data_IF_566343664762
#
_entry.id   IF_566343664762
#
_cell.length_a   1.000
_cell.length_b   1.000
_cell.length_c   1.000
_cell.angle_alpha   90.00
_cell.angle_beta   90.00
_cell.angle_gamma   90.00
#
_symmetry.space_group_name_H-M   'P 1'
#
loop_
_entity.id
_entity.type
_entity.pdbx_description
1 polymer ?
#
# COMPACT_ATOMS: atom_id res chain seq x y z
N UNK A 1 -6.05 7.00 5.51
CA UNK A 1 -6.30 5.80 5.39
C UNK A 1 -6.07 4.51 6.63
N UNK A 2 -7.04 3.94 7.05
CA UNK A 2 -6.51 2.71 8.12
C UNK A 2 -4.89 2.06 7.32
N UNK A 3 -5.01 1.81 6.24
CA UNK A 3 -3.82 0.76 5.49
C UNK A 3 -2.42 1.60 5.78
N UNK A 4 -2.80 2.68 5.30
CA UNK A 4 -1.67 4.40 5.23
C UNK A 4 -0.94 4.02 6.39
N UNK A 5 -1.74 4.08 7.87
CA UNK A 5 -1.33 4.15 9.37
C UNK A 5 -0.25 3.10 9.24
N UNK A 6 -0.78 2.11 9.05
CA UNK A 6 -0.33 0.48 9.29
C UNK A 6 1.42 0.64 8.48
N UNK A 7 1.30 1.02 7.37
CA UNK A 7 2.38 0.75 6.22
C UNK A 7 3.50 1.99 7.24
N UNK A 8 2.82 3.18 7.76
CA UNK A 8 3.49 4.28 8.18
C UNK A 8 4.27 3.72 9.73
N UNK A 9 3.31 3.05 10.29
CA UNK A 9 3.95 2.39 12.04
C UNK A 9 5.09 1.26 11.33
N UNK A 10 4.74 0.34 10.49
CA UNK A 10 6.17 -0.64 9.57
C UNK A 10 7.29 0.08 9.29
N UNK A 11 7.14 1.69 8.54
CA UNK A 11 8.04 2.08 8.32
C UNK A 11 8.56 2.96 9.87
N UNK A 12 8.26 3.09 11.03
CA UNK A 12 8.46 3.61 11.94
C UNK A 12 9.27 2.37 12.60
N UNK A 13 8.77 1.13 12.72
CA UNK A 13 9.52 0.21 13.74
C UNK A 13 10.54 -0.41 12.48
N UNK A 14 10.90 -0.22 11.29
CA UNK A 14 12.01 -0.43 10.21
C UNK A 14 13.04 0.84 10.80
N UNK A 15 13.03 1.55 11.37
CA UNK A 15 13.82 2.76 11.50
C UNK A 15 14.16 2.95 13.26
N UNK A 16 13.40 2.40 13.74
CA UNK A 16 13.71 2.20 15.30
C UNK A 16 14.60 0.61 15.19
N UNK A 17 14.63 -0.43 14.25
CA UNK A 17 15.25 -1.11 14.11
C UNK A 17 16.30 -1.32 13.59
N UNK A 18 16.73 0.02 13.36
CA UNK A 18 18.05 0.67 12.56
C UNK A 18 18.21 0.33 10.49
N UNK A 19 16.85 -0.75 10.16
CA UNK A 19 17.34 -1.56 8.87
C UNK A 19 16.84 -0.48 8.09
N UNK A 20 16.47 0.83 8.36
CA UNK A 20 15.87 1.97 7.16
C UNK A 20 16.31 2.94 7.87
N UNK A 21 17.50 4.05 6.61
CA UNK A 21 18.23 4.98 7.22
C UNK A 21 17.29 6.22 6.96
N UNK A 22 16.50 6.67 7.95
CA UNK A 22 15.40 7.76 7.81
C UNK A 22 15.14 8.01 9.05
N UNK A 23 14.74 9.45 9.29
CA UNK A 23 14.76 9.41 11.12
C UNK A 23 12.59 9.50 11.55
N UNK A 24 12.46 9.65 10.83
CA UNK A 24 10.82 9.69 10.36
C UNK A 24 9.83 8.56 9.30
N UNK A 25 8.48 8.23 9.53
CA UNK A 25 8.11 8.06 8.14
C UNK A 25 7.98 9.09 7.10
N UNK A 26 7.69 8.98 6.02
CA UNK A 26 7.57 10.04 5.14
C UNK A 26 6.58 10.27 5.06
N UNK A 27 5.94 11.72 4.90
CA UNK A 27 5.02 12.52 5.13
C UNK A 27 4.20 13.06 3.75
N UNK A 28 4.13 11.41 3.38
CA UNK A 28 3.17 11.33 1.98
C UNK A 28 2.03 10.10 2.31
N UNK A 29 1.05 10.53 0.93
CA UNK A 29 0.34 9.62 0.73
C UNK A 29 0.57 8.44 -0.03
N UNK A 30 1.16 8.85 -1.02
CA UNK A 30 1.55 7.81 -1.85
C UNK A 30 1.50 6.13 -1.49
N UNK A 31 0.91 5.59 -1.10
CA UNK A 31 0.90 4.50 -0.29
C UNK A 31 1.65 3.18 -1.24
N UNK A 32 1.61 2.86 -2.14
CA UNK A 32 2.16 2.24 -3.10
C UNK A 32 3.92 2.55 -2.76
N UNK A 33 4.12 3.48 -3.18
CA UNK A 33 5.13 3.82 -2.94
C UNK A 33 6.12 3.78 -1.55
N UNK A 34 5.08 4.00 -0.81
CA UNK A 34 5.27 3.72 1.19
C UNK A 34 5.56 2.19 1.53
N UNK A 35 4.37 1.17 0.38
CA UNK A 35 4.70 0.18 0.77
C UNK A 35 6.09 -0.63 0.32
N UNK A 36 6.53 -0.25 -0.71
CA UNK A 36 7.63 -1.09 -0.90
C UNK A 36 8.87 -0.75 0.16
N UNK A 37 8.95 0.46 0.76
CA UNK A 37 9.59 1.23 1.81
C UNK A 37 9.35 0.69 2.69
N UNK A 38 8.18 0.19 3.53
CA UNK A 38 7.99 -0.74 4.81
C UNK A 38 8.55 -1.91 4.41
N UNK A 39 8.73 -2.34 3.60
CA UNK A 39 9.42 -3.86 3.37
C UNK A 39 7.99 -5.34 3.56
N UNK A 40 6.86 -4.27 3.06
CA UNK A 40 5.98 -5.13 2.66
C UNK A 40 5.82 -6.60 1.75
N UNK A 41 5.08 -7.60 1.90
CA UNK A 41 4.91 -8.50 1.01
C UNK A 41 4.78 -8.04 -0.61
N UNK A 42 5.18 -8.43 -2.02
CA UNK A 42 4.85 -7.76 -3.12
C UNK A 42 3.39 -8.28 -3.70
N UNK A 43 3.14 -7.19 -4.10
CA UNK A 43 1.46 -6.90 -4.16
C UNK A 43 1.64 -7.56 -6.07
N UNK A 44 0.38 -8.00 -6.25
CA UNK A 44 -0.17 -8.44 -7.36
C UNK A 44 -0.65 -7.24 -8.32
N UNK A 45 -0.36 -6.94 -9.59
CA UNK A 45 -1.31 -5.86 -10.14
C UNK A 45 -2.55 -5.43 -9.88
N UNK A 46 -3.92 -6.63 -9.42
CA UNK A 46 -4.72 -6.62 -9.09
C UNK A 46 -4.73 -5.26 -7.77
N UNK A 47 -4.15 -5.40 -6.39
CA UNK A 47 -3.89 -5.28 -5.57
C UNK A 47 -3.30 -3.82 -5.32
N UNK A 48 -2.18 -3.48 -6.43
CA UNK A 48 -1.85 -2.14 -6.64
C UNK A 48 -2.50 -1.29 -7.30
N UNK A 49 -3.58 -1.61 -8.12
CA UNK A 49 -4.63 -1.43 -8.73
C UNK A 49 -5.88 -0.75 -7.87
N UNK A 50 -6.28 -1.49 -6.97
CA UNK A 50 -6.80 -1.19 -6.15
C UNK A 50 -6.56 -0.47 -5.00
N UNK A 51 -4.99 -0.26 -4.72
CA UNK A 51 -4.40 0.81 -3.42
C UNK A 51 -4.60 2.38 -4.54
N UNK A 52 -4.65 1.88 -5.61
CA UNK A 52 -4.17 3.75 -6.55
C UNK A 52 -5.54 3.88 -6.82
N UNK A 53 -6.51 3.49 -6.81
CA UNK A 53 -8.30 3.80 -7.23
C UNK A 53 -8.77 4.10 -6.02
N UNK A 54 -8.45 3.67 -4.91
CA UNK A 54 -8.85 4.07 -3.88
C UNK A 54 -8.25 5.11 -3.09
N UNK A 55 -6.99 5.54 -4.17
CA UNK A 55 -6.41 6.12 -3.34
C UNK A 55 -6.83 8.16 -4.52
N UNK A 56 -7.31 7.50 -5.85
CA UNK A 56 -7.96 8.57 -6.56
C UNK A 56 -9.35 8.62 -5.48
N UNK A 57 -9.98 8.29 -5.25
CA UNK A 57 -11.42 8.11 -4.50
C UNK A 57 -10.98 8.98 -3.25
N UNK A 58 -9.88 8.99 -2.30
CA UNK A 58 -9.40 9.70 -1.15
C UNK A 58 -9.22 10.94 -1.69
N UNK A 59 -8.45 11.14 -2.73
CA UNK A 59 -8.44 12.71 -3.27
C UNK A 59 -9.82 13.57 -3.97
N UNK A 60 -10.37 12.68 -4.62
CA UNK A 60 -11.42 13.37 -5.06
C UNK A 60 -12.87 13.67 -3.74
N UNK A 61 -13.00 13.37 -2.89
CA UNK A 61 -13.29 13.00 -1.58
C UNK A 61 -13.08 14.20 -0.16
N UNK A 62 -11.76 15.03 -1.36
CA UNK A 62 -11.32 15.87 -0.25
C UNK A 62 -10.57 15.01 1.21
N UNK A 63 -9.97 13.97 1.01
CA UNK A 63 -9.66 13.69 2.27
C UNK A 63 -7.74 13.32 1.88
N UNK A 64 -7.35 13.09 0.54
CA UNK A 64 -5.96 13.69 0.58
C UNK A 64 -5.86 14.95 -0.40
N UNK A 65 -4.80 15.87 -0.29
CA UNK A 65 -4.62 16.56 -1.45
C UNK A 65 -4.94 16.40 -2.86
N UNK A 66 -5.74 17.52 -3.48
CA UNK A 66 -5.81 16.95 -4.83
C UNK A 66 -4.49 17.88 -5.20
N UNK A 67 -4.38 16.90 -6.75
CA UNK A 67 -2.94 17.06 -7.46
C UNK A 67 -2.82 18.54 -8.03
N UNK A 68 -1.53 18.78 -7.66
CA UNK A 68 -1.87 20.75 -7.98
C UNK A 68 -1.15 20.91 -9.64
N UNK A 69 -0.99 19.95 -9.86
CA UNK A 69 0.24 20.01 -11.35
C UNK A 69 -0.51 18.99 -12.31
N UNK A 70 -0.87 19.02 -13.76
CA UNK A 70 -1.33 18.59 -14.49
C UNK A 70 0.04 17.11 -14.98
N UNK A 71 1.09 17.21 -14.87
CA UNK A 71 2.16 16.31 -14.84
C UNK A 71 1.87 15.06 -13.67
N UNK A 72 1.63 15.52 -12.43
CA UNK A 72 0.45 14.26 -11.51
C UNK A 72 0.15 13.64 -11.98
N UNK A 73 -1.17 14.20 -12.77
CA UNK A 73 -1.95 13.64 -13.75
C UNK A 73 -1.73 12.47 -14.27
N UNK A 74 -0.98 12.75 -15.28
CA UNK A 74 -0.09 12.11 -16.08
C UNK A 74 0.72 11.14 -15.84
N UNK A 75 1.21 10.68 -14.98
CA UNK A 75 1.97 10.16 -13.68
C UNK A 75 0.98 8.98 -13.26
N UNK A 76 -0.02 9.47 -13.04
CA UNK A 76 -1.20 8.37 -12.30
C UNK A 76 -1.46 7.78 -13.48
N UNK A 77 -1.81 8.42 -14.89
CA UNK A 77 -2.32 7.90 -16.18
C UNK A 77 -1.37 6.71 -16.23
N UNK A 78 0.13 7.01 -16.35
CA UNK A 78 1.43 5.71 -16.65
C UNK A 78 1.03 5.08 -15.63
N UNK A 79 0.92 4.68 -14.37
CA UNK A 79 0.60 3.91 -13.31
C UNK A 79 -0.30 3.18 -13.57
N UNK A 80 -1.49 3.90 -13.95
CA UNK A 80 -2.92 3.12 -14.12
C UNK A 80 -2.29 2.09 -15.66
N UNK A 81 -1.89 2.67 -16.63
CA UNK A 81 -1.46 1.73 -17.70
C UNK A 81 -0.44 0.57 -17.21
N UNK A 82 0.39 0.89 -16.62
CA UNK A 82 1.71 -0.08 -16.03
C UNK A 82 0.72 -1.33 -15.65
N UNK A 83 -0.40 -0.84 -14.62
CA UNK A 83 -0.91 -2.02 -14.15
C UNK A 83 -1.65 -2.91 -15.20
N UNK A 84 -1.86 -2.71 -16.40
CA UNK A 84 -2.69 -3.15 -17.03
C UNK A 84 -2.49 -4.58 -17.33
N UNK A 85 -3.08 -5.83 -16.97
CA UNK A 85 -2.53 -7.15 -17.42
C UNK A 85 -2.84 -7.55 -18.69
N UNK A 86 -3.39 -6.91 -19.61
CA UNK A 86 -3.21 -7.13 -20.90
C UNK A 86 -3.10 -6.02 -21.78
N UNK A 87 -1.99 -5.53 -22.48
CA UNK A 87 -1.35 -4.22 -23.32
C UNK A 87 -2.65 -4.47 -24.38
N UNK A 88 -2.62 -3.22 -24.43
CA UNK A 88 -2.95 -3.36 -26.23
C UNK A 88 -2.78 -3.87 -27.79
N UNK A 89 -3.52 -4.45 -28.28
CA UNK A 89 -3.01 -4.79 -29.64
C UNK A 89 -3.50 -4.33 -30.59
N UNK A 90 -2.48 -3.35 -30.98
CA UNK A 90 -3.36 -2.46 -32.40
C UNK A 90 -4.12 -2.85 -33.13
N UNK A 91 -5.50 -2.03 -33.32
CA UNK A 91 -6.66 -2.10 -34.73
C UNK A 91 -7.53 -3.26 -33.97
N UNK A 92 -7.85 -3.36 -32.47
CA UNK A 92 -9.05 -3.95 -32.16
C UNK A 92 -9.04 -3.41 -30.95
N UNK A 93 -10.52 -3.73 -30.81
CA UNK A 93 -11.70 -2.37 -30.55
C UNK A 93 -11.77 -3.36 -28.89
N UNK A 94 -11.12 -2.04 -27.81
CA UNK A 94 -11.27 -2.41 -26.52
C UNK A 94 -12.62 -2.53 -26.15
N UNK A 95 -13.64 -3.40 -25.27
CA UNK A 95 -14.16 -3.71 -23.93
C UNK A 95 -13.48 -3.80 -23.16
N UNK A 96 -12.67 -2.63 -22.40
CA UNK A 96 -12.19 -2.86 -20.63
C UNK A 96 -13.76 -3.34 -20.28
N UNK A 97 -13.78 -4.83 -19.28
CA UNK A 97 -14.45 -4.98 -18.48
C UNK A 97 -14.15 -4.17 -17.41
N UNK A 98 -14.58 -3.46 -16.84
CA UNK A 98 -14.75 -2.57 -15.74
C UNK A 98 -14.90 -3.49 -14.62
N UNK A 99 -13.38 -3.85 -13.53
CA UNK A 99 -14.21 -4.19 -12.28
C UNK A 99 -14.54 -3.49 -11.55
N UNK A 100 -15.12 -4.18 -10.79
CA UNK A 100 -15.68 -3.83 -9.31
C UNK A 100 -14.10 -3.34 -8.52
N UNK A 101 -15.14 -1.97 -7.97
CA UNK A 101 -14.26 -1.93 -6.84
C UNK A 101 -14.66 -1.64 -6.31
N UNK A 102 -14.52 -3.25 -4.97
CA UNK A 102 -15.24 -3.49 -3.60
C UNK A 102 -14.55 -3.25 -2.52
N UNK A 103 -14.82 -3.25 -1.43
CA UNK A 103 -14.60 -3.30 -0.32
C UNK A 103 -13.55 -4.81 0.23
N UNK A 104 -14.36 -5.73 -0.59
CA UNK A 104 -13.11 -7.15 -0.01
C UNK A 104 -11.99 -7.34 -0.49
N UNK A 105 -11.68 -6.29 -1.91
CA UNK A 105 -10.41 -6.28 -2.70
C UNK A 105 -9.88 -5.50 -1.60
N UNK A 106 -10.43 -4.05 -0.96
CA UNK A 106 -9.23 -3.60 -0.21
C UNK A 106 -9.24 -3.89 1.30
N UNK A 107 -10.06 -5.18 1.61
CA UNK A 107 -9.93 -5.81 3.01
C UNK A 107 -9.00 -6.43 2.75
N UNK A 108 -8.72 -7.42 1.56
CA UNK A 108 -7.66 -8.20 1.28
C UNK A 108 -6.05 -7.77 1.16
N UNK A 109 -5.95 -6.49 0.91
CA UNK A 109 -4.71 -5.61 1.19
C UNK A 109 -4.54 -5.26 2.56
N UNK A 110 -5.20 -5.15 3.49
CA UNK A 110 -5.55 -4.30 4.62
C UNK A 110 -5.34 -5.32 5.35
N UNK A 111 -5.36 -6.64 5.29
CA UNK A 111 -5.45 -7.95 5.95
C UNK A 111 -3.70 -8.46 5.91
N UNK A 112 -3.26 -8.18 4.72
CA UNK A 112 -1.56 -8.54 4.03
C UNK A 112 -0.77 -7.49 4.68
N UNK A 113 -1.26 -5.86 5.06
CA UNK A 113 -0.68 -5.45 6.13
C UNK A 113 -0.56 -5.19 7.06
N UNK A 114 -1.76 -5.49 7.70
CA UNK A 114 -2.17 -5.87 9.39
C UNK A 114 -1.46 -6.82 9.40
N UNK A 115 -1.36 -8.40 9.12
CA UNK A 115 -0.90 -9.98 9.18
C UNK A 115 1.22 -9.09 9.25
N UNK A 116 1.41 -8.80 8.77
CA UNK A 116 3.07 -8.38 8.08
C UNK A 116 3.27 -7.50 9.44
N UNK A 117 2.70 -6.51 9.30
CA UNK A 117 3.04 -5.68 11.03
C UNK A 117 3.32 -6.40 12.34
N UNK A 118 2.14 -7.26 12.66
CA UNK A 118 2.06 -8.42 14.16
C UNK A 118 2.30 -8.94 13.92
N UNK A 119 3.16 -9.57 13.12
CA UNK A 119 4.59 -11.13 12.88
C UNK A 119 5.87 -10.28 12.82
N UNK A 120 6.10 -9.17 12.38
CA UNK A 120 7.22 -8.52 12.40
C UNK A 120 7.51 -7.85 13.90
N UNK A 121 6.25 -7.58 14.36
CA UNK A 121 6.24 -6.89 15.71
C UNK A 121 6.40 -7.72 16.95
N UNK A 122 5.94 -8.81 16.89
CA UNK A 122 5.86 -10.38 17.61
C UNK A 122 7.59 -10.75 17.42
N UNK A 123 8.17 -10.84 16.20
CA UNK A 123 9.24 -11.48 16.27
C UNK A 123 10.85 -10.42 17.00
N UNK A 124 10.08 -9.07 16.64
CA UNK A 124 11.21 -8.19 17.53
C UNK A 124 11.43 -7.93 19.18
N UNK A 125 9.91 -8.80 19.81
CA UNK A 125 9.71 -9.00 20.98
C UNK A 125 9.49 -10.60 21.80
N UNK A 126 11.02 -11.05 21.69
CA UNK A 126 10.97 -12.18 21.74
C UNK A 126 11.35 -12.83 23.58
N UNK A 127 10.93 -11.43 24.61
CA UNK A 127 10.70 -11.77 26.20
C UNK A 127 9.13 -11.99 26.65
N UNK A 128 8.06 -12.23 26.03
CA UNK A 128 7.47 -12.41 26.34
C UNK A 128 6.33 -14.28 26.67
N UNK A 129 7.56 -14.95 26.44
CA UNK A 129 7.76 -16.42 26.59
C UNK A 129 8.10 -16.65 27.98
N UNK A 130 8.81 -16.02 28.75
CA UNK A 130 9.49 -16.35 29.99
C UNK A 130 8.81 -16.37 31.25
N UNK A 131 7.70 -15.84 30.89
CA UNK A 131 6.80 -15.55 31.88
C UNK A 131 5.74 -17.13 31.76
N UNK A 132 5.98 -17.86 30.91
CA UNK A 132 4.95 -19.34 30.75
C UNK A 132 5.65 -20.50 31.37
N UNK A 133 6.93 -20.22 31.80
CA UNK A 133 7.69 -21.26 32.30
C UNK A 133 7.84 -21.84 33.57
N UNK A 134 7.28 -20.64 33.97
CA UNK A 134 7.09 -20.46 35.98
C UNK A 134 5.84 -20.47 36.85
N UNK A 135 4.73 -21.32 35.91
CA UNK A 135 3.48 -21.42 36.85
C UNK A 135 3.53 -22.91 36.59
#
# INVERSE_FOLDING_TARGET
>A
MAIELIIKAMIAQNIEGRRYNAKRPPNSHDVLQMWSQAGLPKLTKGQQRTLLEFGRILKWAGRYPAPLKDEEYAEYAEREEALVEDPPIPGTLRIRRLEPLTWERLIDVFELAWHAFWDRRNADRPWDQSEAKNN
#
